data_IF_918595858228
#
_entry.id   IF_918595858228
#
_cell.length_a   1.000
_cell.length_b   1.000
_cell.length_c   1.000
_cell.angle_alpha   90.00
_cell.angle_beta   90.00
_cell.angle_gamma   90.00
#
_symmetry.space_group_name_H-M   'P 1'
#
loop_
_entity.id
_entity.type
_entity.pdbx_description
1 polymer ?
#
# COMPACT_ATOMS: atom_id res chain seq x y z
N UNK A 1 -13.98 11.19 -5.57
CA UNK A 1 -15.54 12.00 -5.26
C UNK A 1 -15.92 12.67 -3.59
N UNK A 2 -14.51 13.39 -3.30
CA UNK A 2 -14.55 14.84 -2.14
C UNK A 2 -15.54 15.73 -2.65
N UNK A 3 -15.27 16.18 -3.82
CA UNK A 3 -15.90 17.54 -4.45
C UNK A 3 -17.24 17.03 -5.01
N UNK A 4 -17.69 15.85 -5.02
CA UNK A 4 -18.81 15.73 -5.28
C UNK A 4 -20.11 14.83 -4.47
N UNK A 5 -19.57 14.72 -2.83
CA UNK A 5 -20.08 14.45 -1.73
C UNK A 5 -21.32 15.16 -1.20
N UNK A 6 -20.86 16.32 -1.22
CA UNK A 6 -22.54 16.75 -0.93
C UNK A 6 -23.47 16.92 -1.69
N UNK A 7 -23.74 16.71 -3.34
CA UNK A 7 -24.73 16.55 -4.27
C UNK A 7 -24.95 15.02 -4.14
N UNK A 8 -24.15 13.97 -3.84
CA UNK A 8 -24.23 12.41 -3.53
C UNK A 8 -23.80 12.12 -2.39
N UNK A 9 -24.49 12.53 -1.53
CA UNK A 9 -24.23 11.81 -0.09
C UNK A 9 -23.78 10.05 -0.01
N UNK A 10 -24.82 9.69 -0.40
CA UNK A 10 -24.67 7.87 -0.15
C UNK A 10 -23.93 7.40 -1.36
N UNK A 11 -23.70 7.96 -2.60
CA UNK A 11 -22.83 7.33 -3.55
C UNK A 11 -21.13 7.73 -3.13
N UNK A 12 -21.12 8.91 -2.74
CA UNK A 12 -19.70 9.43 -2.37
C UNK A 12 -19.20 8.20 -1.26
N UNK A 13 -20.39 8.18 -0.10
CA UNK A 13 -19.60 7.28 1.00
C UNK A 13 -19.42 5.26 0.47
N UNK A 14 -19.90 4.75 -0.94
CA UNK A 14 -19.99 3.81 -1.27
C UNK A 14 -18.89 3.95 -2.21
N UNK A 15 -18.98 5.04 -3.04
CA UNK A 15 -17.39 5.04 -3.50
C UNK A 15 -16.30 5.02 -3.05
N UNK A 16 -16.12 5.60 -2.40
CA UNK A 16 -14.99 5.99 -1.09
C UNK A 16 -14.67 4.08 -0.60
N UNK A 17 -15.92 3.66 -0.51
CA UNK A 17 -15.46 2.20 0.55
C UNK A 17 -14.88 1.19 -0.56
N UNK A 18 -15.66 1.01 -2.14
CA UNK A 18 -15.48 0.04 -3.04
C UNK A 18 -14.16 0.58 -4.20
N UNK A 19 -13.83 1.90 -4.19
CA UNK A 19 -13.04 2.75 -5.45
C UNK A 19 -11.85 3.02 -4.69
N UNK A 20 -11.52 3.24 -3.15
CA UNK A 20 -10.52 3.47 -2.77
C UNK A 20 -9.50 2.28 -2.89
N UNK A 21 -10.05 1.07 -3.17
CA UNK A 21 -9.31 -0.19 -2.62
C UNK A 21 -8.96 -0.26 -4.03
N UNK A 22 -7.58 -0.08 -4.11
CA UNK A 22 -6.62 -0.74 -5.56
C UNK A 22 -6.96 -1.50 -6.14
N UNK A 23 -7.67 -1.85 -7.43
CA UNK A 23 -8.21 -3.13 -8.08
C UNK A 23 -7.40 -3.96 -8.12
N UNK A 24 -5.96 -3.84 -7.97
CA UNK A 24 -4.92 -4.45 -8.29
C UNK A 24 -3.69 -4.81 -7.56
N UNK A 25 -3.35 -6.17 -7.16
CA UNK A 25 -2.03 -6.28 -6.02
C UNK A 25 -0.81 -5.40 -6.27
N UNK A 26 -1.02 -5.08 -7.24
CA UNK A 26 0.34 -4.26 -7.58
C UNK A 26 0.81 -3.13 -6.39
N UNK A 27 0.22 -2.61 -5.83
CA UNK A 27 1.30 -1.58 -4.76
C UNK A 27 1.90 -2.56 -3.58
N UNK A 28 1.25 -3.73 -3.18
CA UNK A 28 1.90 -4.74 -2.46
C UNK A 28 2.76 -5.60 -3.27
N UNK A 29 2.42 -6.15 -4.41
CA UNK A 29 3.37 -6.59 -4.80
C UNK A 29 4.44 -5.87 -5.32
N UNK A 30 4.75 -4.68 -5.48
CA UNK A 30 5.62 -3.61 -5.76
C UNK A 30 6.72 -3.31 -4.44
N UNK A 31 5.61 -3.24 -3.38
CA UNK A 31 6.88 -3.15 -2.03
C UNK A 31 7.09 -4.22 -1.89
N UNK A 32 6.33 -5.29 -2.06
CA UNK A 32 7.18 -6.72 -1.84
C UNK A 32 8.40 -7.20 -2.83
N UNK A 33 8.18 -6.26 -4.25
CA UNK A 33 9.13 -6.52 -5.09
C UNK A 33 10.47 -5.55 -4.46
N UNK A 34 10.17 -4.32 -4.09
CA UNK A 34 11.29 -3.57 -3.67
C UNK A 34 11.82 -4.05 -2.67
N UNK A 35 11.20 -4.47 -1.76
CA UNK A 35 11.69 -4.96 -0.58
C UNK A 35 12.26 -6.07 -1.30
N UNK A 36 11.86 -7.37 -1.82
CA UNK A 36 12.35 -8.43 -2.06
C UNK A 36 13.89 -8.03 -2.72
N UNK A 37 13.66 -6.73 -3.69
CA UNK A 37 15.37 -6.99 -3.63
C UNK A 37 15.94 -5.63 -3.04
N UNK A 38 15.43 -5.22 -1.97
CA UNK A 38 16.43 -4.95 -0.70
C UNK A 38 16.70 -5.90 -0.06
N UNK A 39 15.66 -6.79 -0.04
CA UNK A 39 16.31 -8.22 0.85
C UNK A 39 17.72 -8.40 0.31
N UNK A 40 17.45 -8.84 -0.87
CA UNK A 40 18.76 -9.42 -2.00
C UNK A 40 19.93 -8.71 -1.88
N UNK A 41 19.72 -7.52 -2.05
CA UNK A 41 20.97 -6.37 -1.91
C UNK A 41 21.65 -6.27 -0.52
N UNK A 42 20.60 -6.35 0.39
CA UNK A 42 21.01 -5.97 2.22
C UNK A 42 21.33 -7.44 2.76
N UNK A 43 21.04 -9.06 2.44
CA UNK A 43 21.48 -10.11 3.23
C UNK A 43 22.34 -10.64 3.63
N UNK A 44 23.77 -9.53 2.98
CA UNK A 44 24.88 -9.39 3.94
C UNK A 44 24.82 -8.96 5.44
N UNK A 45 23.90 -8.77 5.19
CA UNK A 45 24.24 -7.47 6.73
C UNK A 45 22.57 -7.84 7.83
N UNK A 46 21.52 -7.74 7.11
CA UNK A 46 20.55 -7.45 7.90
C UNK A 46 19.79 -8.34 8.64
N UNK A 47 18.94 -8.25 9.68
CA UNK A 47 18.17 -9.09 10.42
C UNK A 47 16.86 -8.88 9.91
N UNK A 48 16.27 -9.94 9.60
CA UNK A 48 14.71 -9.79 9.11
C UNK A 48 13.75 -9.01 10.62
N UNK A 49 14.07 -8.63 11.44
CA UNK A 49 13.36 -8.18 12.57
C UNK A 49 13.11 -6.81 11.90
N UNK A 50 14.61 -6.12 11.50
CA UNK A 50 14.91 -4.96 11.57
C UNK A 50 14.38 -4.67 10.38
N UNK A 51 14.10 -5.03 8.71
CA UNK A 51 13.42 -5.31 7.66
C UNK A 51 11.96 -5.06 8.12
N UNK A 52 11.05 -5.81 8.62
CA UNK A 52 9.64 -5.47 8.96
C UNK A 52 9.60 -4.03 9.43
N UNK A 53 10.37 -3.44 10.41
CA UNK A 53 10.37 -2.36 10.96
C UNK A 53 10.48 -1.23 9.94
N UNK A 54 10.95 -1.48 8.90
CA UNK A 54 11.78 -0.11 7.84
C UNK A 54 10.36 -0.35 7.11
N UNK A 55 10.03 -1.27 6.49
CA UNK A 55 8.72 -2.06 5.86
C UNK A 55 7.56 -1.04 6.41
N UNK A 56 7.36 -1.10 7.55
CA UNK A 56 6.45 -0.61 8.14
C UNK A 56 6.79 1.02 8.36
N UNK A 57 7.38 1.43 7.84
CA UNK A 57 7.77 3.39 8.63
C UNK A 57 7.87 3.92 6.87
N UNK A 58 7.55 3.20 5.98
CA UNK A 58 7.87 3.30 4.32
C UNK A 58 6.18 3.95 3.87
#
# INVERSE_FOLDING_TARGET
>A
WSKNENRFPILSKMARKYLAIPATFTPSERLFSDAGNLMTVRHTSLSPSTFKHLLFLK
#
